data_IF_163123187053
#
_entry.id   IF_163123187053
#
_cell.length_a   1.000
_cell.length_b   1.000
_cell.length_c   1.000
_cell.angle_alpha   90.00
_cell.angle_beta   90.00
_cell.angle_gamma   90.00
#
_symmetry.space_group_name_H-M   'P 1'
#
loop_
_entity.id
_entity.type
_entity.pdbx_description
1 polymer ?
#
# COMPACT_ATOMS: atom_id res chain seq x y z
N UNK A 1 -18.81 -14.34 -53.84
CA UNK A 1 -19.33 -15.08 -52.93
C UNK A 1 -18.00 -14.86 -51.66
N UNK A 2 -17.87 -13.80 -51.38
CA UNK A 2 -16.53 -13.50 -50.75
C UNK A 2 -17.48 -12.30 -49.55
N UNK A 3 -18.45 -12.27 -49.11
CA UNK A 3 -18.79 -11.21 -47.69
C UNK A 3 -19.37 -12.47 -46.46
N UNK A 4 -19.07 -13.41 -46.78
CA UNK A 4 -19.59 -13.96 -45.12
C UNK A 4 -18.61 -14.65 -43.95
N UNK A 5 -17.53 -14.10 -44.18
CA UNK A 5 -16.48 -14.45 -43.19
C UNK A 5 -15.77 -13.30 -42.10
N UNK A 6 -16.50 -12.23 -42.29
CA UNK A 6 -16.08 -10.80 -41.83
C UNK A 6 -17.15 -10.75 -40.39
N UNK A 7 -18.28 -11.59 -40.23
CA UNK A 7 -19.31 -11.34 -39.56
C UNK A 7 -19.23 -12.39 -38.24
N UNK A 8 -18.01 -13.63 -38.42
CA UNK A 8 -17.69 -14.41 -36.97
C UNK A 8 -17.15 -13.60 -36.12
N UNK A 9 -15.94 -12.98 -36.58
CA UNK A 9 -15.09 -12.75 -35.60
C UNK A 9 -15.34 -11.32 -34.49
N UNK A 10 -16.24 -10.74 -34.87
CA UNK A 10 -16.63 -9.60 -34.35
C UNK A 10 -17.50 -9.98 -32.93
N UNK A 11 -18.31 -11.07 -32.80
CA UNK A 11 -18.66 -11.67 -31.68
C UNK A 11 -18.34 -12.16 -30.22
N UNK A 12 -16.72 -12.53 -30.63
CA UNK A 12 -16.19 -13.07 -29.38
C UNK A 12 -15.20 -12.34 -28.56
N UNK A 13 -15.77 -10.74 -28.65
CA UNK A 13 -15.12 -9.85 -27.74
C UNK A 13 -15.79 -8.85 -27.00
N UNK A 14 -17.22 -9.64 -26.55
CA UNK A 14 -18.23 -8.96 -25.78
C UNK A 14 -18.51 -9.72 -24.49
N UNK A 15 -17.43 -10.52 -24.06
CA UNK A 15 -17.72 -11.38 -22.69
C UNK A 15 -16.78 -11.23 -21.75
N UNK A 16 -16.29 -10.19 -21.19
CA UNK A 16 -15.87 -9.48 -20.10
C UNK A 16 -15.96 -7.94 -19.47
N UNK A 17 -17.22 -8.13 -19.30
CA UNK A 17 -17.55 -7.08 -18.52
C UNK A 17 -19.10 -7.63 -17.51
N UNK A 18 -19.23 -9.00 -17.08
CA UNK A 18 -19.87 -9.05 -16.17
C UNK A 18 -19.65 -9.97 -15.18
N UNK A 19 -19.99 -8.64 -13.97
CA UNK A 19 -20.43 -9.17 -12.34
C UNK A 19 -18.99 -9.78 -11.97
N UNK A 20 -17.73 -8.48 -11.22
CA UNK A 20 -16.62 -9.45 -10.62
C UNK A 20 -17.74 -9.59 -9.39
N UNK A 21 -18.13 -10.82 -9.13
CA UNK A 21 -18.40 -11.44 -7.92
C UNK A 21 -16.71 -11.91 -7.54
N UNK A 22 -15.92 -11.13 -7.01
CA UNK A 22 -15.29 -11.76 -5.77
C UNK A 22 -15.55 -13.17 -5.72
N UNK A 23 -14.81 -14.09 -5.75
CA UNK A 23 -14.74 -15.31 -5.41
C UNK A 23 -14.39 -15.74 -4.01
N UNK A 24 -15.57 -15.38 -2.95
CA UNK A 24 -14.80 -15.31 -1.82
C UNK A 24 -15.25 -17.50 -1.31
N UNK A 25 -14.13 -17.58 -1.51
CA UNK A 25 -14.56 -18.92 -0.70
C UNK A 25 -15.34 -18.98 0.48
N UNK A 26 -15.75 -19.71 0.59
CA UNK A 26 -17.10 -19.74 1.64
C UNK A 26 -16.40 -20.40 3.09
N UNK A 27 -15.09 -20.72 2.88
CA UNK A 27 -14.45 -21.59 4.13
C UNK A 27 -13.19 -21.50 3.17
N UNK A 28 -12.61 -20.51 4.32
CA UNK A 28 -11.05 -20.16 4.68
C UNK A 28 -11.25 -21.45 6.18
N UNK A 29 -10.00 -22.43 6.72
CA UNK A 29 -10.29 -22.74 7.88
C UNK A 29 -10.13 -21.57 8.36
N UNK A 30 -10.38 -21.90 10.07
CA UNK A 30 -10.31 -20.80 11.10
C UNK A 30 -8.58 -21.33 11.35
N UNK A 31 -8.14 -22.08 11.34
CA UNK A 31 -7.02 -22.31 11.50
C UNK A 31 -5.95 -21.92 11.09
N UNK A 32 -5.43 -21.16 9.88
CA UNK A 32 -4.74 -20.61 9.39
C UNK A 32 -3.89 -19.24 10.23
N UNK A 33 -5.05 -18.60 10.67
CA UNK A 33 -4.98 -17.25 11.59
C UNK A 33 -4.69 -18.01 13.17
N UNK A 34 -4.98 -19.16 13.33
CA UNK A 34 -4.23 -19.63 14.47
C UNK A 34 -2.51 -19.58 14.52
N UNK A 35 -1.87 -19.60 13.73
CA UNK A 35 -0.51 -20.01 13.77
C UNK A 35 0.86 -18.86 14.18
N UNK A 36 1.04 -19.01 14.92
CA UNK A 36 2.25 -18.22 15.72
C UNK A 36 2.54 -16.70 14.78
N UNK A 37 1.63 -16.26 14.91
CA UNK A 37 1.90 -14.89 14.69
C UNK A 37 2.13 -13.95 15.90
N UNK A 38 3.17 -13.28 15.45
CA UNK A 38 3.59 -11.94 16.63
C UNK A 38 3.03 -11.70 16.80
N UNK A 39 1.74 -10.39 15.63
CA UNK A 39 0.92 -9.63 15.78
C UNK A 39 0.08 -9.25 13.96
N UNK A 40 -0.88 -8.68 14.24
CA UNK A 40 -2.09 -8.53 13.23
C UNK A 40 -2.25 -7.02 12.72
N UNK A 41 -2.16 -6.53 11.88
CA UNK A 41 -2.55 -5.26 11.32
C UNK A 41 -3.47 -5.17 10.58
N UNK A 42 -4.63 -4.63 11.50
CA UNK A 42 -6.27 -4.37 10.75
C UNK A 42 -6.17 -3.57 9.56
N UNK A 43 -6.61 -3.91 8.58
CA UNK A 43 -6.78 -3.41 7.37
C UNK A 43 -8.38 -3.40 6.69
N UNK A 44 -8.59 -2.72 5.62
CA UNK A 44 -10.33 -2.26 5.66
C UNK A 44 -9.86 -2.31 3.87
N UNK A 45 -10.58 -2.86 3.26
CA UNK A 45 -10.98 -2.96 1.46
C UNK A 45 -11.58 -1.82 0.67
N UNK A 46 -10.61 -1.43 0.48
CA UNK A 46 -10.99 -0.20 -0.82
C UNK A 46 -10.81 -0.19 -2.13
N UNK A 47 -11.70 -0.53 -2.98
CA UNK A 47 -11.65 0.04 -4.47
C UNK A 47 -10.48 -1.46 -4.60
N UNK A 48 -10.46 -2.70 -4.33
CA UNK A 48 -9.62 -3.94 -4.65
C UNK A 48 -8.22 -3.27 -3.48
N UNK A 49 -8.34 -2.83 -2.87
CA UNK A 49 -6.94 -2.17 -2.60
C UNK A 49 -7.16 -2.59 -0.97
N UNK A 50 -5.74 -2.62 -0.72
CA UNK A 50 -5.71 -3.24 1.36
C UNK A 50 -5.25 -1.92 1.92
N UNK A 51 -5.89 -1.28 2.68
CA UNK A 51 -5.70 0.21 3.29
C UNK A 51 -5.63 -0.29 4.52
N UNK A 52 -4.17 0.15 5.19
CA UNK A 52 -3.85 0.33 6.69
C UNK A 52 -3.84 1.97 7.43
N UNK A 53 -3.81 2.00 8.38
CA UNK A 53 -3.30 3.05 9.07
C UNK A 53 -2.41 3.34 9.70
N UNK A 54 -1.92 3.95 9.17
CA UNK A 54 0.04 4.91 9.83
C UNK A 54 -0.25 5.79 10.43
N UNK A 55 0.77 5.81 11.30
CA UNK A 55 1.48 7.19 11.92
C UNK A 55 3.00 7.66 11.04
N UNK A 56 2.96 8.66 10.88
CA UNK A 56 4.46 9.07 10.39
C UNK A 56 4.57 9.98 11.52
N UNK A 57 6.11 9.98 11.79
CA UNK A 57 6.82 10.68 12.54
C UNK A 57 6.41 10.97 14.00
N UNK A 58 5.36 10.06 14.57
CA UNK A 58 4.33 10.40 16.07
C UNK A 58 3.49 11.11 15.70
N UNK A 59 3.43 11.88 14.67
CA UNK A 59 2.53 12.79 14.00
C UNK A 59 0.95 12.80 13.76
N UNK A 60 0.58 12.80 12.85
CA UNK A 60 -0.76 12.74 12.60
C UNK A 60 -1.29 11.15 11.50
N UNK A 61 -2.08 10.63 11.97
CA UNK A 61 -2.39 9.28 11.19
C UNK A 61 -3.44 9.67 10.10
N UNK A 62 -2.85 8.72 9.00
CA UNK A 62 -3.17 8.72 7.06
C UNK A 62 -3.51 7.31 7.69
N UNK A 63 -3.85 7.07 6.17
CA UNK A 63 -4.63 6.23 5.56
C UNK A 63 -3.88 5.68 4.35
N UNK A 64 -3.00 4.10 4.10
CA UNK A 64 -1.73 4.29 3.01
C UNK A 64 -2.25 2.76 2.28
N UNK A 65 -2.30 2.73 1.23
CA UNK A 65 -2.47 1.50 0.57
C UNK A 65 -1.13 0.55 0.64
N UNK A 66 -1.33 -0.92 1.04
CA UNK A 66 -0.85 -1.90 1.10
C UNK A 66 0.11 -2.15 -0.44
N UNK A 67 0.84 -1.63 -0.99
CA UNK A 67 1.24 -1.86 -2.31
C UNK A 67 2.58 -3.13 -2.61
N UNK A 68 2.71 -4.21 -2.45
CA UNK A 68 4.00 -5.30 -3.01
C UNK A 68 4.78 -4.70 -4.15
N UNK A 69 3.65 -3.82 -5.25
CA UNK A 69 4.34 -3.52 -6.41
C UNK A 69 5.69 -2.52 -6.22
N UNK A 70 5.32 -1.85 -5.08
CA UNK A 70 5.88 -0.34 -4.90
C UNK A 70 7.48 -0.71 -4.36
N UNK A 71 8.83 -0.27 -4.99
CA UNK A 71 9.46 -0.88 -4.85
C UNK A 71 10.32 0.41 -4.35
N UNK A 72 9.92 1.07 -3.29
CA UNK A 72 10.16 2.41 -2.34
C UNK A 72 9.57 2.13 -1.36
N UNK A 73 10.21 2.41 -0.07
CA UNK A 73 9.77 2.07 1.48
C UNK A 73 8.30 2.85 1.47
N UNK A 74 8.02 4.08 1.12
CA UNK A 74 7.19 4.42 1.27
C UNK A 74 7.12 5.55 0.28
N UNK A 75 5.91 5.89 -0.29
CA UNK A 75 5.18 7.37 -1.00
C UNK A 75 4.22 7.99 -0.63
N UNK A 76 4.30 9.15 -0.07
CA UNK A 76 3.61 10.17 0.57
C UNK A 76 3.10 11.41 -0.84
N UNK A 77 2.20 11.96 -0.92
CA UNK A 77 2.48 13.26 -1.44
C UNK A 77 2.01 14.17 -1.02
N UNK A 78 2.57 15.66 -1.19
CA UNK A 78 3.03 16.83 -0.92
C UNK A 78 1.48 17.47 0.24
N UNK A 79 0.84 16.52 -0.07
CA UNK A 79 -0.26 16.87 1.08
C UNK A 79 -0.20 16.41 2.60
N UNK A 80 0.38 15.32 2.40
CA UNK A 80 1.02 14.87 3.47
C UNK A 80 1.98 15.16 4.10
N UNK A 81 3.34 15.77 3.28
CA UNK A 81 4.66 16.09 3.61
C UNK A 81 4.30 17.90 4.33
N UNK A 82 3.36 18.40 3.57
CA UNK A 82 2.69 19.56 4.25
C UNK A 82 2.06 19.49 5.85
N UNK A 83 1.31 18.40 5.59
CA UNK A 83 0.96 18.31 7.13
C UNK A 83 1.44 18.11 8.26
N UNK A 84 2.33 17.22 7.84
CA UNK A 84 4.21 17.19 9.19
C UNK A 84 5.03 17.93 9.21
N UNK A 85 5.26 19.19 7.87
CA UNK A 85 5.73 20.14 7.78
C UNK A 85 5.17 21.04 8.82
N UNK A 86 3.88 21.23 8.79
CA UNK A 86 2.76 21.98 9.67
C UNK A 86 3.01 21.62 10.73
N UNK A 87 2.98 20.35 11.40
CA UNK A 87 2.70 19.42 12.61
C UNK A 87 4.35 19.57 13.20
N UNK A 88 5.54 20.02 12.67
CA UNK A 88 7.32 20.26 13.30
C UNK A 88 7.80 19.23 13.40
N UNK A 89 6.96 18.07 12.88
CA UNK A 89 7.67 16.52 12.80
C UNK A 89 8.41 15.79 11.27
N UNK A 90 8.52 17.20 10.48
CA UNK A 90 9.11 16.72 8.87
C UNK A 90 9.86 18.17 9.01
N UNK A 91 11.14 18.50 8.59
CA UNK A 91 11.71 19.24 8.45
C UNK A 91 12.45 19.48 7.39
N UNK A 92 13.32 20.82 6.56
CA UNK A 92 14.04 20.49 5.09
C UNK A 92 15.14 20.05 5.78
N UNK A 93 15.43 19.94 6.64
CA UNK A 93 16.68 19.11 7.28
C UNK A 93 17.15 17.73 7.38
N UNK A 94 15.40 17.18 7.18
CA UNK A 94 15.04 15.94 6.75
C UNK A 94 15.67 15.52 5.16
N UNK A 95 15.23 16.36 4.35
CA UNK A 95 16.03 15.87 3.38
C UNK A 95 16.58 15.16 2.58
N UNK A 96 17.00 14.60 2.23
CA UNK A 96 18.02 13.13 1.48
C UNK A 96 18.86 13.46 0.35
N UNK A 97 18.38 13.46 -1.06
CA UNK A 97 18.17 13.29 -2.25
C UNK A 97 16.95 13.46 -3.24
N UNK A 98 17.10 13.38 -4.72
CA UNK A 98 15.92 13.15 -5.60
C UNK A 98 16.48 11.85 -6.30
N UNK A 99 15.77 11.06 -6.12
CA UNK A 99 15.31 9.66 -7.00
C UNK A 99 14.40 9.88 -8.33
N UNK A 100 14.72 9.32 -9.62
CA UNK A 100 14.21 8.87 -10.68
C UNK A 100 13.79 7.68 -10.58
N UNK A 101 12.21 7.49 -10.60
CA UNK A 101 11.73 6.51 -10.87
C UNK A 101 10.59 6.48 -11.90
N UNK A 102 10.50 4.99 -12.75
CA UNK A 102 9.38 4.58 -13.18
C UNK A 102 7.97 4.47 -12.68
N UNK A 103 7.34 5.33 -13.03
CA UNK A 103 6.08 5.17 -12.83
C UNK A 103 4.84 4.32 -13.21
N UNK A 104 3.89 3.83 -12.95
CA UNK A 104 3.24 2.50 -13.64
C UNK A 104 3.06 3.03 -14.67
N UNK A 105 2.57 4.60 -15.47
CA UNK A 105 2.62 4.38 -17.44
C UNK A 105 3.40 4.27 -17.96
N UNK A 106 4.94 4.29 -17.42
CA UNK A 106 5.91 3.71 -18.13
C UNK A 106 7.12 5.06 -18.28
N UNK A 107 6.21 6.35 -17.95
CA UNK A 107 7.37 7.65 -18.01
C UNK A 107 8.46 7.44 -16.13
N UNK A 108 9.29 8.08 -16.70
CA UNK A 108 10.20 8.65 -15.12
C UNK A 108 9.88 10.14 -14.54
N UNK A 109 9.94 9.88 -13.69
CA UNK A 109 9.40 11.27 -13.20
C UNK A 109 10.83 11.06 -12.05
N UNK A 110 11.64 12.56 -11.15
CA UNK A 110 12.18 12.57 -10.46
C UNK A 110 11.43 13.28 -8.93
N UNK A 111 11.80 12.87 -7.94
CA UNK A 111 10.84 13.05 -6.29
C UNK A 111 11.78 13.20 -5.50
N UNK A 112 11.54 14.04 -4.69
CA UNK A 112 12.45 14.06 -3.86
C UNK A 112 12.05 13.32 -2.59
N UNK A 113 13.51 12.96 -1.76
CA UNK A 113 13.20 11.85 -1.20
C UNK A 113 13.75 12.31 0.36
N UNK A 114 12.91 12.15 1.76
CA UNK A 114 13.09 12.72 3.18
C UNK A 114 13.00 11.56 4.01
N UNK A 115 14.10 11.53 4.90
CA UNK A 115 14.08 10.75 6.13
C UNK A 115 12.88 10.83 6.66
N UNK A 116 11.97 10.31 7.11
CA UNK A 116 11.42 10.11 8.53
C UNK A 116 11.62 9.19 9.93
N UNK A 117 11.69 9.54 10.69
CA UNK A 117 11.72 9.50 11.72
C UNK A 117 11.61 7.97 12.31
N UNK A 118 10.25 8.01 11.51
CA UNK A 118 8.97 6.47 11.88
C UNK A 118 8.27 6.61 11.00
N UNK A 119 7.63 5.13 10.86
CA UNK A 119 5.94 4.81 10.60
C UNK A 119 5.56 3.87 11.36
N UNK A 120 4.45 3.77 11.74
CA UNK A 120 4.07 3.04 12.82
C UNK A 120 2.55 2.38 12.45
N UNK A 121 2.15 1.34 12.62
CA UNK A 121 0.66 0.83 12.46
C UNK A 121 0.73 -0.01 13.69
N UNK A 122 -0.85 0.72 14.04
CA UNK A 122 -1.46 -0.04 15.05
C UNK A 122 -1.90 -1.68 14.90
N UNK A 123 -1.32 -2.45 16.21
CA UNK A 123 -1.89 -3.96 15.70
C UNK A 123 -3.61 -4.01 16.52
N UNK A 124 -3.99 -5.16 16.39
CA UNK A 124 -5.59 -5.19 16.90
C UNK A 124 -5.79 -5.08 18.47
N UNK A 125 -4.20 -4.93 19.15
CA UNK A 125 -4.70 -5.40 20.11
C UNK A 125 -4.34 -3.73 20.82
N UNK A 126 -4.12 -2.66 20.08
CA UNK A 126 -3.51 -1.57 20.35
C UNK A 126 -2.17 -1.39 20.69
N UNK A 127 -1.15 -1.99 20.31
CA UNK A 127 0.28 -2.19 20.38
C UNK A 127 0.72 -0.99 18.69
N UNK A 128 1.70 -0.37 19.46
CA UNK A 128 1.81 0.47 18.26
C UNK A 128 3.36 -0.08 17.94
N UNK A 129 3.23 -0.56 16.38
CA UNK A 129 4.96 -1.19 15.93
C UNK A 129 5.41 0.19 15.21
N UNK A 130 6.43 0.68 15.56
CA UNK A 130 7.34 1.64 14.66
C UNK A 130 8.28 1.09 14.51
N UNK A 131 8.70 1.56 12.75
CA UNK A 131 9.68 1.92 12.20
C UNK A 131 10.69 2.30 12.02
N UNK A 132 11.88 2.97 12.43
CA UNK A 132 12.52 3.98 12.58
C UNK A 132 13.07 4.09 11.19
N UNK A 133 13.59 5.30 10.68
CA UNK A 133 14.43 5.67 9.60
C UNK A 133 14.24 5.41 8.04
N UNK A 134 12.68 6.10 8.15
CA UNK A 134 11.85 5.23 6.88
C UNK A 134 12.34 6.10 5.67
N UNK A 135 13.16 6.16 4.51
CA UNK A 135 13.10 6.95 3.32
C UNK A 135 11.84 7.18 2.83
N UNK A 136 10.76 8.60 2.92
CA UNK A 136 9.99 8.49 1.66
C UNK A 136 10.04 9.15 0.88
N UNK A 137 9.53 8.84 -0.36
CA UNK A 137 9.20 9.60 -1.42
C UNK A 137 7.84 10.42 -1.83
N UNK A 138 8.63 11.82 -1.82
CA UNK A 138 6.92 13.08 -2.28
C UNK A 138 6.71 13.02 -3.29
N UNK A 139 5.46 13.06 -3.40
CA UNK A 139 4.82 12.99 -4.87
C UNK A 139 4.51 14.74 -5.09
N UNK A 140 4.83 15.25 -5.73
CA UNK A 140 4.05 16.65 -6.38
C UNK A 140 3.00 16.87 -6.16
N UNK A 141 2.22 15.68 -6.62
CA UNK A 141 0.93 15.58 -6.95
C UNK A 141 -0.02 15.45 -5.63
N UNK A 142 -0.63 16.25 -4.89
CA UNK A 142 -1.32 16.54 -4.10
C UNK A 142 -2.99 15.56 -4.91
N UNK A 143 -2.53 14.74 -3.39
CA UNK A 143 -4.17 13.75 -3.66
C UNK A 143 -3.71 12.76 -4.24
N UNK A 144 -2.36 12.03 -4.61
CA UNK A 144 -1.98 10.97 -4.35
C UNK A 144 -2.08 10.28 -3.60
N UNK A 145 -2.42 8.21 -3.06
CA UNK A 145 -2.32 7.66 -2.31
C UNK A 145 -1.24 7.56 -1.77
N UNK A 146 -1.30 7.34 -0.68
CA UNK A 146 -0.43 6.91 0.16
C UNK A 146 0.34 5.32 -0.14
N UNK A 147 1.60 4.79 -0.47
CA UNK A 147 1.83 4.09 -0.69
C UNK A 147 2.59 3.44 0.12
N UNK A 148 2.52 2.04 0.76
CA UNK A 148 3.26 1.27 1.60
C UNK A 148 3.89 0.34 0.64
N UNK A 149 5.36 0.49 0.95
CA UNK A 149 6.01 -0.31 -0.03
C UNK A 149 6.73 -1.90 0.22
N UNK A 150 6.74 -2.66 -0.80
CA UNK A 150 7.86 -3.71 0.08
C UNK A 150 8.81 -3.52 0.95
N UNK A 151 9.99 -2.53 0.70
CA UNK A 151 10.75 -2.57 2.05
C UNK A 151 10.11 -2.27 3.51
N UNK A 152 8.83 -1.39 3.53
CA UNK A 152 8.59 -1.35 4.93
C UNK A 152 7.47 -2.95 5.26
N UNK A 153 7.29 -3.86 4.59
CA UNK A 153 6.49 -4.74 4.63
C UNK A 153 7.52 -5.66 5.09
N UNK A 154 8.81 -6.15 4.54
CA UNK A 154 9.97 -6.85 4.99
C UNK A 154 10.40 -6.21 6.34
N UNK A 155 10.34 -5.09 6.45
CA UNK A 155 10.93 -4.73 7.95
C UNK A 155 9.98 -4.89 8.84
N UNK A 156 8.91 -4.94 9.25
CA UNK A 156 7.86 -5.04 9.68
C UNK A 156 7.61 -6.99 10.08
N UNK A 157 8.01 -7.96 9.35
CA UNK A 157 8.41 -8.92 9.76
C UNK A 157 9.47 -10.12 8.34
N UNK A 158 9.54 -11.51 9.14
CA UNK A 158 10.05 -11.96 8.28
C UNK A 158 9.32 -12.45 7.56
N UNK A 159 8.08 -12.65 7.74
CA UNK A 159 6.74 -12.97 7.02
C UNK A 159 5.49 -12.44 7.24
N UNK A 160 4.51 -12.50 6.00
CA UNK A 160 3.21 -11.89 6.49
C UNK A 160 2.12 -13.38 5.59
N UNK A 161 1.19 -13.26 6.40
CA UNK A 161 -0.22 -13.71 5.66
C UNK A 161 -1.22 -12.34 5.26
N UNK A 162 -1.95 -11.98 4.32
CA UNK A 162 -3.04 -11.51 4.45
C UNK A 162 -4.42 -12.19 4.26
N UNK A 163 -5.26 -12.00 5.75
CA UNK A 163 -6.43 -13.27 5.93
C UNK A 163 -7.70 -11.81 5.28
N UNK A 164 -8.14 -12.41 4.21
CA UNK A 164 -9.37 -11.64 3.64
C UNK A 164 -10.68 -11.82 5.06
N UNK A 165 -11.00 -12.63 6.06
CA UNK A 165 -12.02 -13.02 6.53
C UNK A 165 -11.34 -12.38 7.57
N UNK A 166 -10.48 -12.12 7.92
CA UNK A 166 -10.27 -10.99 9.35
C UNK A 166 -10.30 -9.79 9.37
N UNK A 167 -9.93 -9.04 7.86
CA UNK A 167 -9.52 -8.06 7.34
C UNK A 167 -8.06 -7.70 8.14
N UNK A 168 -6.94 -8.37 8.18
CA UNK A 168 -6.09 -8.08 9.19
C UNK A 168 -4.92 -8.70 7.99
N UNK A 169 -3.51 -7.95 8.40
CA UNK A 169 -2.38 -8.72 7.89
C UNK A 169 -1.46 -9.15 9.19
N UNK A 170 -1.27 -10.49 9.28
CA UNK A 170 -0.65 -11.06 10.63
C UNK A 170 0.98 -11.43 10.08
N UNK A 171 1.60 -10.91 10.68
CA UNK A 171 3.41 -10.66 10.88
C UNK A 171 3.91 -11.88 12.05
N UNK A 172 4.80 -12.45 11.16
CA UNK A 172 5.64 -13.47 11.74
C UNK A 172 7.18 -12.71 12.19
N UNK A 173 7.66 -12.77 13.03
CA UNK A 173 8.61 -12.41 13.66
C UNK A 173 10.10 -13.03 13.10
#
# INVERSE_FOLDING_TARGET
>A
MKKLIYISLALLMLCSCGNNKVYRPSKFPDEASKRNFSFAIPYQEKNSSIIVRIRLNGGPQFEGTWDSGCSVPLKISSLEADALLKAGTLSATDYIDELELTVANGNKSKFSVYMLKSISFMDDKGVEHPLPDVPAVIDDNAGTDILIGLPVMQALGCSHEISQYDQAIYFKE
#
